data_IF_097091184227
#
_entry.id   IF_097091184227
#
_cell.length_a   1.000
_cell.length_b   1.000
_cell.length_c   1.000
_cell.angle_alpha   90.00
_cell.angle_beta   90.00
_cell.angle_gamma   90.00
#
_symmetry.space_group_name_H-M   'P 1'
#
loop_
_entity.id
_entity.type
_entity.pdbx_description
1 polymer ?
#
# COMPACT_ATOMS: atom_id res chain seq x y z
N UNK A 1 30.37 3.04 -17.54
CA UNK A 1 29.95 4.31 -17.03
C UNK A 1 30.57 4.39 -15.03
N UNK A 2 30.80 6.12 -14.98
CA UNK A 2 31.26 6.50 -14.47
C UNK A 2 30.85 6.59 -12.85
N UNK A 3 32.24 7.03 -12.06
CA UNK A 3 31.99 6.68 -10.18
C UNK A 3 31.41 7.97 -10.17
N UNK A 4 30.79 9.02 -10.57
CA UNK A 4 29.67 9.53 -10.13
C UNK A 4 28.68 9.42 -9.18
N UNK A 5 27.94 8.95 -10.48
CA UNK A 5 26.68 8.41 -9.77
C UNK A 5 26.81 7.19 -8.18
N UNK A 6 27.92 6.94 -7.67
CA UNK A 6 28.21 6.32 -6.85
C UNK A 6 28.36 7.72 -5.15
N UNK A 7 28.59 8.18 -5.73
CA UNK A 7 29.12 9.73 -4.85
C UNK A 7 27.61 10.58 -4.76
N UNK A 8 26.32 10.39 -6.02
CA UNK A 8 24.89 10.81 -5.96
C UNK A 8 24.35 10.05 -4.64
N UNK A 9 24.45 8.89 -5.09
CA UNK A 9 23.82 7.72 -3.81
C UNK A 9 24.08 7.93 -2.57
N UNK A 10 25.23 8.40 -2.23
CA UNK A 10 26.31 8.01 -0.93
C UNK A 10 25.53 9.96 -0.60
N UNK A 11 25.86 10.67 -1.44
CA UNK A 11 25.42 12.12 -0.87
C UNK A 11 23.40 12.65 -0.28
N UNK A 12 22.84 12.08 -1.55
CA UNK A 12 21.56 11.71 -1.05
C UNK A 12 21.20 11.36 0.69
N UNK A 13 21.91 10.25 0.69
CA UNK A 13 21.31 9.74 2.23
C UNK A 13 22.34 10.79 3.31
N UNK A 14 22.47 11.73 3.22
CA UNK A 14 23.41 12.43 4.41
C UNK A 14 22.50 13.82 4.44
N UNK A 15 21.45 14.49 3.62
CA UNK A 15 20.80 15.73 3.78
C UNK A 15 19.83 15.77 4.60
N UNK A 16 19.30 14.97 5.25
CA UNK A 16 18.16 15.15 6.28
C UNK A 16 18.15 14.05 7.74
N UNK A 17 18.97 14.74 8.74
CA UNK A 17 18.58 14.26 9.66
C UNK A 17 17.01 13.91 10.62
N UNK A 18 16.60 12.40 10.20
CA UNK A 18 15.66 11.95 11.48
C UNK A 18 16.06 11.22 12.22
N UNK A 19 16.33 11.26 13.12
CA UNK A 19 16.08 10.09 14.31
C UNK A 19 15.25 9.64 15.16
N UNK A 20 15.00 8.43 15.36
CA UNK A 20 13.70 7.60 16.41
C UNK A 20 13.10 6.04 15.29
N UNK A 21 12.93 5.29 16.27
CA UNK A 21 12.34 3.92 16.32
C UNK A 21 12.78 2.94 15.19
N UNK A 22 13.42 1.62 15.67
CA UNK A 22 13.54 0.59 14.98
C UNK A 22 13.04 -0.75 16.01
N UNK A 23 12.48 -1.80 15.36
CA UNK A 23 11.98 -3.30 16.10
C UNK A 23 10.93 -3.72 16.99
N UNK A 24 10.04 -3.77 16.31
CA UNK A 24 8.98 -4.87 16.49
C UNK A 24 8.23 -5.02 15.67
N UNK A 25 7.80 -6.49 14.88
CA UNK A 25 7.95 -7.88 15.31
C UNK A 25 9.26 -9.02 14.98
N UNK A 26 9.13 -9.99 15.79
CA UNK A 26 8.75 -11.35 15.89
C UNK A 26 9.05 -11.62 17.54
N UNK A 27 8.51 -11.56 18.58
CA UNK A 27 8.75 -12.21 19.96
C UNK A 27 7.85 -12.42 20.88
N UNK A 28 6.36 -12.76 20.67
CA UNK A 28 5.20 -13.51 21.59
C UNK A 28 5.78 -15.19 21.60
N UNK A 29 6.52 -15.65 22.81
CA UNK A 29 6.06 -16.75 23.00
C UNK A 29 4.12 -17.03 23.32
N UNK A 30 3.78 -17.77 22.24
CA UNK A 30 3.30 -18.53 22.14
C UNK A 30 3.08 -19.99 23.03
N UNK A 31 2.26 -20.49 24.23
CA UNK A 31 2.63 -21.45 24.91
C UNK A 31 1.72 -22.59 24.08
N UNK A 32 2.75 -23.63 23.47
CA UNK A 32 1.39 -24.42 22.67
C UNK A 32 0.80 -25.67 23.79
N UNK A 33 -0.21 -26.07 23.22
CA UNK A 33 -0.90 -27.19 24.27
C UNK A 33 -0.68 -28.41 23.62
N UNK A 34 -0.79 -29.14 24.80
CA UNK A 34 -0.50 -30.73 24.84
C UNK A 34 -1.14 -31.31 23.42
N UNK A 35 -0.71 -32.62 22.91
CA UNK A 35 -1.20 -32.84 21.77
C UNK A 35 -2.08 -33.88 21.71
N UNK A 36 -3.41 -33.35 21.40
CA UNK A 36 -4.64 -33.99 21.44
C UNK A 36 -4.89 -34.90 20.15
N UNK A 37 -4.44 -36.50 20.96
CA UNK A 37 -4.18 -37.67 19.94
C UNK A 37 -5.47 -38.00 19.13
N UNK A 38 -5.25 -37.56 17.72
CA UNK A 38 -6.26 -38.11 16.49
C UNK A 38 -5.77 -39.15 15.98
N UNK A 39 -6.78 -40.09 16.28
CA UNK A 39 -6.05 -41.29 15.34
C UNK A 39 -5.94 -41.35 13.69
N UNK A 40 -4.72 -41.97 13.16
CA UNK A 40 -4.68 -41.63 11.54
C UNK A 40 -5.41 -42.95 11.15
N UNK A 41 -6.95 -42.07 10.42
CA UNK A 41 -7.73 -42.96 9.57
C UNK A 41 -6.96 -43.10 7.98
N UNK A 42 -6.23 -44.76 7.57
CA UNK A 42 -6.04 -44.81 6.38
C UNK A 42 -7.64 -44.89 5.17
N UNK A 43 -7.11 -44.12 4.34
CA UNK A 43 -7.97 -44.30 3.12
C UNK A 43 -7.67 -45.32 2.02
N UNK A 44 -8.00 -46.09 1.07
CA UNK A 44 -7.30 -47.10 0.68
C UNK A 44 -7.61 -45.78 -0.85
N UNK A 45 -6.74 -46.29 -1.73
CA UNK A 45 -6.84 -45.70 -3.54
C UNK A 45 -7.42 -46.55 -4.21
N UNK A 46 -8.60 -46.11 -4.79
CA UNK A 46 -9.23 -46.99 -5.77
C UNK A 46 -9.55 -46.31 -7.01
N UNK A 47 -9.14 -46.75 -8.30
CA UNK A 47 -9.18 -46.05 -9.50
C UNK A 47 -10.24 -46.63 -10.37
N UNK A 48 -10.76 -45.62 -11.55
CA UNK A 48 -11.43 -46.31 -12.54
C UNK A 48 -13.34 -45.59 -12.81
N UNK A 49 -13.89 -45.71 -13.66
CA UNK A 49 -15.07 -45.44 -13.64
C UNK A 49 -15.51 -44.17 -15.09
N UNK A 50 -15.51 -44.28 -16.43
CA UNK A 50 -16.28 -43.84 -16.82
C UNK A 50 -18.09 -43.82 -16.85
N UNK A 51 -19.02 -42.80 -16.64
CA UNK A 51 -20.00 -42.86 -17.64
C UNK A 51 -20.54 -41.49 -17.70
N UNK A 52 -21.90 -41.66 -18.62
CA UNK A 52 -22.59 -40.42 -18.99
C UNK A 52 -23.79 -40.69 -18.06
N UNK A 53 -24.65 -39.45 -18.08
CA UNK A 53 -25.99 -39.13 -18.92
C UNK A 53 -26.37 -37.44 -18.81
N UNK A 54 -27.28 -37.53 -19.09
CA UNK A 54 -28.38 -36.08 -19.18
C UNK A 54 -29.58 -35.64 -18.51
N UNK A 55 -29.45 -34.20 -18.96
CA UNK A 55 -31.38 -33.92 -19.15
C UNK A 55 -32.01 -33.10 -17.86
N UNK A 56 -32.48 -31.76 -18.12
CA UNK A 56 -33.72 -31.53 -18.33
C UNK A 56 -34.43 -30.63 -16.72
N UNK A 57 -34.96 -29.70 -17.22
CA UNK A 57 -36.36 -29.20 -16.59
C UNK A 57 -36.16 -28.05 -15.58
N UNK A 58 -36.67 -27.15 -15.75
CA UNK A 58 -37.36 -25.66 -15.38
C UNK A 58 -38.86 -26.47 -15.90
N UNK A 59 -40.09 -25.58 -15.27
CA UNK A 59 -39.78 -24.16 -14.48
C UNK A 59 -41.05 -24.00 -13.36
N UNK A 60 -41.06 -23.24 -12.88
CA UNK A 60 -42.79 -22.47 -12.40
C UNK A 60 -42.31 -20.77 -12.43
N UNK A 61 -43.82 -20.03 -12.78
CA UNK A 61 -43.98 -18.69 -12.94
C UNK A 61 -45.22 -18.59 -11.44
N UNK A 62 -44.84 -17.91 -10.80
CA UNK A 62 -46.63 -16.53 -10.37
C UNK A 62 -45.92 -15.59 -9.22
N UNK A 63 -46.24 -14.43 -10.01
CA UNK A 63 -47.16 -13.39 -9.77
C UNK A 63 -48.13 -12.98 -8.12
N UNK A 64 -47.65 -12.34 -7.84
CA UNK A 64 -48.48 -11.57 -6.90
C UNK A 64 -48.74 -9.96 -7.12
N UNK A 65 -49.40 -9.27 -7.81
CA UNK A 65 -49.59 -7.90 -7.90
C UNK A 65 -50.32 -6.99 -7.04
N UNK A 66 -50.18 -5.97 -6.50
CA UNK A 66 -50.64 -5.45 -5.80
C UNK A 66 -50.65 -3.75 -5.99
N UNK A 67 -51.13 -2.98 -6.50
CA UNK A 67 -50.95 -1.19 -7.11
C UNK A 67 -52.03 -0.71 -6.69
N UNK A 68 -51.56 0.32 -5.83
CA UNK A 68 -52.27 1.68 -5.84
C UNK A 68 -52.02 2.89 -6.42
N UNK A 69 -52.58 3.68 -6.73
CA UNK A 69 -52.39 4.71 -8.09
C UNK A 69 -52.44 6.08 -6.83
N UNK A 70 -52.19 7.12 -7.58
CA UNK A 70 -51.59 8.10 -8.46
C UNK A 70 -51.60 9.34 -8.18
N UNK A 71 -50.23 9.94 -8.59
CA UNK A 71 -49.62 11.60 -9.00
C UNK A 71 -50.47 12.79 -7.93
N UNK A 72 -50.08 13.94 -8.12
CA UNK A 72 -48.45 14.33 -7.67
C UNK A 72 -48.68 16.49 -7.11
N UNK A 73 -47.19 16.74 -6.62
CA UNK A 73 -47.18 18.06 -7.12
C UNK A 73 -45.53 18.37 -6.94
N UNK A 74 -44.99 18.81 -7.50
CA UNK A 74 -44.03 19.91 -7.41
C UNK A 74 -44.61 21.28 -7.78
N UNK A 75 -43.25 22.27 -7.73
CA UNK A 75 -42.34 22.51 -7.27
C UNK A 75 -42.25 23.80 -6.22
N UNK A 76 -41.35 24.63 -5.46
CA UNK A 76 -40.58 25.81 -5.15
C UNK A 76 -39.52 25.95 -4.91
N UNK A 77 -39.27 26.96 -5.99
CA UNK A 77 -38.06 27.59 -6.03
C UNK A 77 -38.29 29.09 -5.41
N UNK A 78 -37.39 29.49 -4.67
CA UNK A 78 -37.30 30.78 -5.15
C UNK A 78 -36.49 32.03 -4.31
N UNK A 79 -35.33 32.51 -4.63
CA UNK A 79 -34.88 34.13 -4.66
C UNK A 79 -33.75 34.43 -3.23
N UNK A 80 -32.69 34.79 -3.23
CA UNK A 80 -31.74 35.69 -2.94
C UNK A 80 -31.89 36.93 -3.21
N UNK A 81 -31.12 37.58 -3.51
CA UNK A 81 -29.65 37.67 -2.77
C UNK A 81 -29.78 39.27 -1.89
N UNK A 82 -29.29 40.41 -2.07
CA UNK A 82 -28.21 41.15 -2.83
C UNK A 82 -26.85 42.10 -2.20
N UNK A 83 -25.68 42.18 -2.26
CA UNK A 83 -24.78 43.39 -2.91
C UNK A 83 -24.58 44.15 -1.40
N UNK A 84 -23.39 45.03 -1.06
CA UNK A 84 -22.38 44.75 -2.17
C UNK A 84 -21.31 45.84 -1.58
N UNK A 85 -19.60 45.93 -1.07
CA UNK A 85 -18.82 46.48 -1.71
C UNK A 85 -17.18 46.23 -0.86
N UNK A 86 -16.23 45.73 -1.40
CA UNK A 86 -14.62 45.80 -1.27
C UNK A 86 -14.36 47.41 -1.64
N UNK A 87 -13.17 47.99 -1.40
CA UNK A 87 -12.30 47.76 -1.79
C UNK A 87 -10.93 47.64 -0.87
N UNK A 88 -9.86 46.98 -1.14
CA UNK A 88 -8.48 46.68 -1.19
C UNK A 88 -7.98 48.45 -0.24
N UNK A 89 -7.21 48.16 0.31
CA UNK A 89 -5.70 48.49 0.82
C UNK A 89 -4.48 48.17 1.51
N UNK A 90 -3.52 47.85 0.86
CA UNK A 90 -2.19 47.47 1.43
C UNK A 90 -1.77 48.08 2.76
N UNK A 91 -1.36 47.80 3.77
CA UNK A 91 -0.56 48.20 4.52
C UNK A 91 1.05 47.64 4.68
N UNK A 92 1.89 48.14 4.09
CA UNK A 92 3.51 48.16 4.21
C UNK A 92 4.23 47.72 6.01
N UNK A 93 5.61 47.75 5.51
CA UNK A 93 6.17 47.57 7.10
C UNK A 93 6.26 48.58 8.00
N UNK A 94 5.50 48.89 8.47
CA UNK A 94 5.04 50.27 9.55
C UNK A 94 4.36 50.65 10.16
N UNK A 95 3.55 49.32 10.32
CA UNK A 95 2.04 49.35 11.23
C UNK A 95 2.96 49.02 12.84
N UNK A 96 4.51 48.70 13.11
CA UNK A 96 4.92 48.02 13.93
C UNK A 96 5.07 49.38 15.73
N UNK A 97 5.26 50.37 15.31
CA UNK A 97 5.72 51.91 15.89
C UNK A 97 4.81 52.61 16.03
N UNK A 98 3.37 52.49 15.84
CA UNK A 98 2.57 53.53 16.34
C UNK A 98 1.62 52.97 17.24
N UNK A 99 1.71 51.65 17.87
CA UNK A 99 0.89 51.18 19.26
C UNK A 99 1.70 51.86 20.31
N UNK A 100 3.18 51.90 20.62
CA UNK A 100 3.96 52.39 21.56
C UNK A 100 3.83 54.00 22.07
N UNK A 101 3.59 54.70 20.81
CA UNK A 101 3.04 56.20 21.25
C UNK A 101 1.84 56.60 21.43
N UNK A 102 0.80 55.91 21.78
CA UNK A 102 -0.75 56.12 22.07
C UNK A 102 -0.34 56.00 23.81
N UNK A 103 0.07 55.16 23.77
CA UNK A 103 -0.12 55.31 25.97
C UNK A 103 0.87 56.35 26.61
N UNK A 104 2.03 56.75 26.16
CA UNK A 104 2.23 58.66 26.55
C UNK A 104 1.47 59.27 26.55
N UNK A 105 0.47 59.49 25.72
CA UNK A 105 -0.09 60.57 25.32
C UNK A 105 -1.58 61.19 26.25
N UNK A 106 -1.66 59.71 26.88
CA UNK A 106 -2.97 59.75 27.78
C UNK A 106 -2.69 60.42 29.03
N UNK A 107 -1.04 60.17 29.75
CA UNK A 107 -0.83 60.63 31.39
C UNK A 107 -0.49 61.96 31.02
N UNK A 108 -0.83 63.07 30.22
CA UNK A 108 -0.45 64.52 29.96
C UNK A 108 -1.38 65.44 30.12
N UNK A 109 -2.73 64.97 30.84
CA UNK A 109 -3.93 65.87 30.63
C UNK A 109 -4.78 65.54 31.95
N UNK A 110 -4.36 65.33 33.10
CA UNK A 110 -4.94 65.69 33.80
C UNK A 110 -4.65 66.09 35.63
N UNK A 111 -3.44 66.95 34.92
CA UNK A 111 -2.83 67.84 36.12
C UNK A 111 -4.67 68.80 36.32
N UNK A 112 -4.51 69.10 38.03
CA UNK A 112 -5.43 69.96 38.45
C UNK A 112 -6.97 69.38 38.20
N UNK A 113 -7.18 68.26 39.52
CA UNK A 113 -8.51 68.52 40.06
C UNK A 113 -8.01 67.84 41.62
N UNK A 114 -8.43 68.33 42.32
CA UNK A 114 -8.32 67.89 43.87
C UNK A 114 -7.11 66.50 44.52
N UNK A 115 -6.96 66.95 45.65
CA UNK A 115 -5.90 66.10 46.45
C UNK A 115 -6.71 66.32 47.73
N UNK A 116 -7.75 65.22 47.81
CA UNK A 116 -8.25 64.74 49.27
C UNK A 116 -8.76 63.21 49.08
N UNK A 117 -8.16 62.14 48.82
CA UNK A 117 -8.18 60.59 49.27
C UNK A 117 -6.81 60.35 49.04
N UNK A 118 -6.44 60.17 50.76
CA UNK A 118 -5.57 59.07 50.77
C UNK A 118 -6.18 57.11 51.42
N UNK A 119 -5.99 56.80 50.74
CA UNK A 119 -6.08 55.18 51.17
C UNK A 119 -6.49 54.26 50.29
N UNK A 120 -5.99 54.10 49.16
CA UNK A 120 -6.09 52.31 48.71
C UNK A 120 -4.67 52.11 48.10
N UNK A 121 -3.83 51.19 49.05
CA UNK A 121 -2.70 50.46 49.17
C UNK A 121 -2.71 49.66 48.31
N UNK A 122 -4.31 48.85 48.36
CA UNK A 122 -4.41 47.56 47.71
C UNK A 122 -4.61 47.49 46.31
N UNK A 123 -5.23 48.40 45.80
CA UNK A 123 -5.56 48.12 43.88
C UNK A 123 -4.22 47.86 43.41
N UNK A 124 -2.99 48.69 43.59
CA UNK A 124 -1.74 48.88 43.39
C UNK A 124 -1.24 47.16 43.85
N UNK A 125 -1.52 47.07 44.72
CA UNK A 125 -0.56 45.35 45.14
C UNK A 125 -1.36 44.27 44.58
N UNK A 126 -2.79 44.44 44.23
CA UNK A 126 -3.85 43.22 43.56
C UNK A 126 -3.37 43.49 42.09
N UNK A 127 -2.98 44.45 41.64
CA UNK A 127 -2.56 44.64 39.90
C UNK A 127 -1.60 43.62 39.85
N UNK A 128 -0.31 44.42 40.61
CA UNK A 128 1.09 43.72 40.30
C UNK A 128 0.88 42.32 41.23
N UNK A 129 0.34 41.86 42.01
CA UNK A 129 0.01 40.36 42.25
C UNK A 129 -0.42 39.41 41.17
N UNK A 130 -1.46 40.40 40.01
CA UNK A 130 -2.24 39.37 39.26
C UNK A 130 -1.35 39.20 38.49
N UNK A 131 -0.37 40.07 37.64
CA UNK A 131 1.13 40.17 37.01
C UNK A 131 2.20 39.13 37.31
N UNK A 132 2.15 38.86 38.45
CA UNK A 132 2.55 38.37 39.28
C UNK A 132 2.68 36.70 39.15
N UNK A 133 1.32 36.55 39.50
CA UNK A 133 0.72 35.04 38.88
C UNK A 133 0.64 35.13 37.85
N UNK A 134 0.56 35.87 36.50
CA UNK A 134 0.89 35.33 35.70
C UNK A 134 1.88 34.60 34.83
N UNK A 135 2.89 35.69 35.35
CA UNK A 135 3.83 35.15 35.15
C UNK A 135 4.88 33.52 36.42
N UNK A 136 3.73 33.60 37.16
CA UNK A 136 4.08 32.29 37.89
C UNK A 136 3.63 31.12 37.56
N UNK A 137 2.36 31.35 36.74
CA UNK A 137 1.55 30.45 35.61
C UNK A 137 2.27 30.31 34.59
N UNK A 138 3.02 31.31 33.78
CA UNK A 138 3.50 31.15 32.45
C UNK A 138 5.22 30.35 33.10
N UNK A 139 5.76 30.82 33.84
CA UNK A 139 7.10 29.98 34.26
C UNK A 139 7.00 28.62 34.78
N UNK A 140 6.14 28.34 35.61
CA UNK A 140 5.87 26.92 35.76
C UNK A 140 5.47 25.73 35.13
N UNK A 141 4.42 26.44 34.00
CA UNK A 141 4.05 25.80 32.55
C UNK A 141 5.53 25.52 32.07
N UNK A 142 6.45 26.76 31.71
CA UNK A 142 7.63 26.36 30.90
C UNK A 142 8.50 25.18 31.80
N UNK A 143 8.62 25.84 33.11
CA UNK A 143 9.62 24.50 33.75
C UNK A 143 8.99 22.90 33.63
N UNK A 144 7.83 22.98 33.94
CA UNK A 144 7.31 21.45 33.57
C UNK A 144 7.22 21.29 32.42
N UNK A 145 6.97 22.00 31.10
CA UNK A 145 7.52 21.57 29.59
C UNK A 145 8.93 20.85 29.59
N UNK A 146 9.94 21.73 30.71
CA UNK A 146 11.42 20.94 30.22
C UNK A 146 11.80 20.01 31.15
N UNK A 147 10.66 19.23 32.17
CA UNK A 147 10.63 18.40 33.20
C UNK A 147 10.28 17.62 32.30
N UNK A 148 9.31 17.25 31.39
CA UNK A 148 8.57 16.50 30.36
C UNK A 148 9.34 15.84 29.46
N UNK A 149 9.81 17.39 28.78
CA UNK A 149 10.74 16.63 27.50
C UNK A 149 12.38 16.59 27.78
N UNK A 150 13.32 16.97 29.17
CA UNK A 150 14.21 15.71 29.93
C UNK A 150 13.91 14.46 30.28
N UNK A 151 12.27 14.26 30.97
CA UNK A 151 12.04 12.89 30.97
C UNK A 151 11.39 12.37 29.86
N UNK A 152 11.07 12.67 28.34
CA UNK A 152 11.19 12.06 27.04
C UNK A 152 12.78 11.45 26.94
N UNK A 153 13.47 12.48 26.98
CA UNK A 153 14.82 12.48 25.98
C UNK A 153 15.65 11.26 27.17
N UNK A 154 15.48 11.44 28.60
CA UNK A 154 15.99 10.01 29.18
C UNK A 154 15.33 8.79 28.84
N UNK A 155 13.97 8.74 28.91
CA UNK A 155 13.22 7.43 28.21
C UNK A 155 13.70 7.37 27.09
N UNK A 156 13.75 7.73 26.01
CA UNK A 156 14.13 7.63 24.66
C UNK A 156 15.89 7.02 24.29
N UNK A 157 16.83 7.76 25.40
CA UNK A 157 18.13 7.28 25.59
C UNK A 157 18.54 5.81 26.24
N UNK A 158 17.30 5.73 27.23
CA UNK A 158 17.45 4.56 28.15
C UNK A 158 16.58 3.11 27.46
N UNK A 159 16.07 3.71 26.46
CA UNK A 159 15.15 2.87 25.59
C UNK A 159 16.31 2.38 24.80
N UNK A 160 17.01 3.37 24.11
CA UNK A 160 18.04 3.23 22.63
C UNK A 160 18.81 2.48 23.17
N UNK A 161 19.63 2.57 24.89
CA UNK A 161 20.97 2.11 25.09
C UNK A 161 20.24 0.72 25.59
N UNK A 162 18.93 0.28 25.99
CA UNK A 162 18.79 -1.02 26.50
C UNK A 162 18.82 -1.63 24.98
N UNK A 163 18.09 -1.34 23.56
CA UNK A 163 18.20 -1.75 22.36
C UNK A 163 19.08 -1.98 22.12
N UNK A 164 20.15 -1.24 22.10
CA UNK A 164 21.90 -1.26 21.49
C UNK A 164 22.34 -2.39 22.20
N UNK A 165 22.03 -2.17 23.74
CA UNK A 165 22.94 -3.89 25.06
C UNK A 165 22.00 -4.94 24.01
N UNK A 166 20.74 -4.74 23.85
CA UNK A 166 20.30 -6.20 23.10
C UNK A 166 20.18 -6.65 22.02
N UNK A 167 20.92 -5.59 21.52
CA UNK A 167 21.40 -5.94 19.70
C UNK A 167 22.92 -6.92 20.05
N UNK A 168 23.46 -6.29 20.90
CA UNK A 168 25.06 -6.76 20.93
C UNK A 168 24.82 -7.93 22.06
N UNK A 169 24.01 -8.07 22.98
CA UNK A 169 24.50 -9.31 23.74
C UNK A 169 23.16 -10.44 23.33
N UNK A 170 22.10 -10.05 22.65
CA UNK A 170 21.77 -11.47 21.26
C UNK A 170 22.50 -12.06 21.07
N UNK A 171 22.92 -13.67 21.36
CA UNK A 171 23.80 -14.23 20.74
C UNK A 171 22.87 -15.15 19.65
N UNK A 172 23.76 -14.68 18.33
CA UNK A 172 23.20 -15.04 17.31
C UNK A 172 22.90 -16.67 17.02
N UNK A 173 21.40 -16.99 17.01
CA UNK A 173 20.87 -18.42 16.72
C UNK A 173 21.59 -19.07 15.50
N UNK A 174 21.94 -17.98 14.35
CA UNK A 174 22.74 -18.15 13.16
C UNK A 174 24.29 -17.73 13.15
N UNK A 175 24.84 -18.62 14.72
CA UNK A 175 26.18 -18.26 14.62
C UNK A 175 26.91 -19.82 14.06
N UNK A 176 26.06 -21.15 13.78
CA UNK A 176 26.80 -22.01 13.44
C UNK A 176 26.48 -22.15 11.50
N UNK A 177 26.23 -21.35 11.22
CA UNK A 177 25.60 -20.69 9.98
C UNK A 177 27.02 -20.34 9.00
N UNK A 178 27.50 -20.95 7.96
CA UNK A 178 29.03 -20.05 7.28
C UNK A 178 28.01 -18.86 6.19
N UNK A 179 28.30 -18.30 5.74
CA UNK A 179 28.39 -17.27 5.13
C UNK A 179 29.56 -15.87 4.64
N UNK A 180 29.08 -15.12 4.23
CA UNK A 180 30.46 -14.04 3.52
C UNK A 180 30.55 -12.63 4.86
N UNK A 181 31.95 -12.14 5.16
CA UNK A 181 31.44 -11.22 6.23
C UNK A 181 31.29 -9.88 5.61
N UNK A 182 30.76 -9.05 6.81
CA UNK A 182 30.25 -8.01 6.19
C UNK A 182 31.06 -7.10 5.49
N UNK A 183 30.39 -6.39 4.14
CA UNK A 183 30.97 -5.69 3.20
C UNK A 183 31.00 -4.21 3.60
N UNK A 184 29.89 -4.22 4.41
CA UNK A 184 29.52 -2.91 5.03
C UNK A 184 29.10 -2.45 6.60
N UNK A 185 29.57 -1.83 7.42
CA UNK A 185 28.88 -1.94 8.95
C UNK A 185 27.69 -1.39 9.02
N UNK A 186 26.99 -0.58 8.09
CA UNK A 186 25.54 -0.46 7.80
C UNK A 186 24.50 -1.38 7.00
N UNK A 187 24.78 -1.56 5.67
CA UNK A 187 24.37 -2.33 5.18
C UNK A 187 24.26 -3.69 5.17
N UNK A 188 25.44 -3.81 5.54
CA UNK A 188 26.23 -5.28 5.85
C UNK A 188 26.39 -5.85 4.16
N UNK A 189 25.53 -6.87 3.52
CA UNK A 189 26.25 -7.79 2.26
C UNK A 189 25.28 -6.97 1.35
N UNK A 190 23.58 -6.21 1.99
CA UNK A 190 22.74 -5.82 0.95
C UNK A 190 22.80 -5.43 -0.31
N UNK A 191 23.73 -4.65 -0.77
CA UNK A 191 24.22 -3.66 -1.84
C UNK A 191 24.74 -4.89 -3.09
N UNK A 192 25.35 -5.67 -2.43
CA UNK A 192 26.09 -7.28 -3.33
C UNK A 192 25.13 -8.25 -3.86
N UNK A 193 23.69 -8.61 -2.13
CA UNK A 193 22.88 -9.30 -2.54
C UNK A 193 21.71 -8.88 -3.76
N UNK A 194 21.62 -7.58 -3.41
CA UNK A 194 20.65 -6.92 -4.90
C UNK A 194 21.32 -6.07 -5.58
N UNK A 195 22.13 -6.23 -6.36
CA UNK A 195 23.10 -5.66 -7.24
C UNK A 195 22.83 -6.06 -8.12
N UNK A 196 22.20 -5.42 -9.86
CA UNK A 196 21.71 -5.35 -10.80
C UNK A 196 22.13 -6.80 -11.15
N UNK A 197 23.02 -7.26 -11.03
CA UNK A 197 23.99 -8.68 -11.43
C UNK A 197 24.01 -9.61 -10.32
N UNK A 198 22.92 -9.67 -9.61
CA UNK A 198 23.41 -10.32 -8.38
C UNK A 198 23.49 -11.71 -8.40
N UNK A 199 22.67 -12.53 -9.35
CA UNK A 199 23.00 -13.91 -9.92
C UNK A 199 24.09 -14.46 -9.95
N UNK A 200 24.78 -13.74 -10.31
CA UNK A 200 26.51 -14.16 -10.34
C UNK A 200 26.71 -14.20 -8.77
N UNK A 201 26.35 -13.45 -7.79
CA UNK A 201 26.72 -13.51 -6.81
C UNK A 201 26.29 -14.04 -5.95
N UNK A 202 24.81 -14.62 -5.95
CA UNK A 202 24.04 -15.64 -5.55
C UNK A 202 25.02 -17.20 -5.92
N UNK A 203 25.01 -17.33 -7.53
CA UNK A 203 25.98 -18.71 -7.36
C UNK A 203 27.50 -18.46 -6.81
N UNK A 204 28.39 -17.74 -6.61
CA UNK A 204 29.31 -17.39 -5.99
C UNK A 204 28.97 -17.80 -4.77
N UNK A 205 28.18 -17.49 -4.47
CA UNK A 205 28.05 -17.74 -2.24
C UNK A 205 27.70 -18.76 -2.19
N UNK A 206 26.67 -19.84 -3.65
CA UNK A 206 26.21 -21.26 -3.94
C UNK A 206 27.77 -21.81 -3.19
N UNK A 207 28.61 -22.16 -4.56
CA UNK A 207 30.00 -22.00 -4.77
C UNK A 207 30.49 -22.04 -3.06
N UNK A 208 30.73 -21.26 -2.33
CA UNK A 208 31.68 -21.12 -1.40
C UNK A 208 31.14 -21.53 0.14
N UNK A 209 30.24 -20.72 0.16
CA UNK A 209 29.04 -21.53 1.65
C UNK A 209 28.29 -22.59 1.63
N UNK A 210 27.64 -23.10 0.37
CA UNK A 210 26.94 -23.73 -0.02
C UNK A 210 25.08 -23.47 -0.08
N UNK A 211 24.45 -24.61 0.06
CA UNK A 211 23.17 -24.20 -0.23
C UNK A 211 21.96 -23.99 1.31
N UNK A 212 23.09 -23.66 2.15
CA UNK A 212 22.11 -22.66 3.02
C UNK A 212 23.20 -22.00 3.78
N UNK A 213 23.26 -20.76 3.69
CA UNK A 213 24.25 -19.51 4.05
C UNK A 213 23.65 -18.28 4.74
N UNK A 214 24.35 -17.54 5.88
CA UNK A 214 23.80 -16.04 5.90
C UNK A 214 24.64 -15.42 5.32
N UNK A 215 23.52 -14.27 5.25
CA UNK A 215 24.44 -12.65 5.35
C UNK A 215 24.13 -11.40 6.36
N UNK A 216 24.81 -10.41 6.33
CA UNK A 216 24.08 -9.68 7.15
C UNK A 216 23.38 -8.52 6.20
N UNK A 217 22.37 -8.34 6.75
CA UNK A 217 21.08 -6.93 6.39
C UNK A 217 21.93 -5.49 7.02
N UNK A 218 20.69 -4.82 7.37
CA UNK A 218 20.83 -3.43 7.79
C UNK A 218 21.03 -3.74 9.52
N UNK A 219 22.57 -2.32 9.75
CA UNK A 219 22.65 -2.81 11.16
C UNK A 219 23.51 -3.98 11.67
N UNK A 220 23.74 -4.96 10.77
CA UNK A 220 24.22 -6.35 10.63
C UNK A 220 22.83 -7.07 11.64
N UNK A 221 21.70 -7.24 11.25
CA UNK A 221 20.60 -7.90 11.21
C UNK A 221 21.01 -9.05 10.12
N UNK A 222 21.06 -10.44 10.79
CA UNK A 222 21.33 -11.97 10.56
C UNK A 222 20.17 -12.20 9.18
N UNK A 223 19.88 -12.19 8.21
CA UNK A 223 19.08 -13.16 7.02
C UNK A 223 19.89 -13.89 6.78
N UNK A 224 18.78 -15.32 5.98
CA UNK A 224 19.26 -16.72 5.74
C UNK A 224 18.52 -16.79 4.45
N UNK A 225 20.11 -17.37 3.36
CA UNK A 225 19.34 -17.72 1.95
C UNK A 225 19.76 -19.24 1.90
N UNK A 226 18.59 -20.11 1.53
CA UNK A 226 18.57 -21.46 1.22
C UNK A 226 17.89 -21.83 0.02
N UNK A 227 18.85 -22.29 -0.76
CA UNK A 227 18.42 -22.84 -1.61
C UNK A 227 18.47 -24.94 -1.42
N UNK A 228 18.62 -25.40 -0.85
CA UNK A 228 18.55 -27.02 0.07
C UNK A 228 17.06 -27.46 -0.11
N UNK A 229 16.88 -28.33 -1.34
CA UNK A 229 15.54 -28.70 -1.26
C UNK A 229 14.88 -29.30 -0.35
N UNK A 230 15.28 -29.74 0.61
CA UNK A 230 14.64 -30.41 2.16
C UNK A 230 14.32 -29.43 2.83
N UNK A 231 15.68 -28.41 2.91
CA UNK A 231 15.03 -27.22 3.81
C UNK A 231 13.44 -26.17 2.82
N UNK A 232 13.87 -25.98 1.65
CA UNK A 232 12.97 -25.47 1.34
C UNK A 232 11.24 -26.57 1.34
N UNK A 233 10.98 -27.48 1.16
CA UNK A 233 10.23 -28.32 1.30
C UNK A 233 9.67 -28.51 3.18
N UNK A 234 10.81 -28.28 3.78
CA UNK A 234 10.04 -28.13 4.56
C UNK A 234 9.50 -26.67 5.36
N UNK A 235 9.73 -25.41 4.55
CA UNK A 235 9.29 -23.86 4.46
C UNK A 235 7.65 -24.10 3.66
N UNK A 236 8.48 -24.13 2.74
CA UNK A 236 6.66 -24.26 1.59
C UNK A 236 5.98 -25.23 1.35
N UNK A 237 6.14 -26.44 2.42
CA UNK A 237 4.87 -27.55 2.57
C UNK A 237 4.44 -27.69 3.44
N UNK A 238 5.85 -28.28 4.43
CA UNK A 238 5.47 -29.14 5.33
C UNK A 238 4.65 -28.05 6.83
N UNK A 239 5.89 -27.29 6.83
CA UNK A 239 5.43 -26.54 8.34
C UNK A 239 4.89 -24.82 7.73
N UNK A 240 4.13 -24.65 6.34
CA UNK A 240 3.95 -23.51 5.64
C UNK A 240 2.83 -22.20 6.96
N UNK A 241 2.41 -22.83 7.48
CA UNK A 241 2.07 -21.99 8.66
C UNK A 241 2.69 -21.59 10.20
N UNK A 242 3.72 -21.85 9.56
CA UNK A 242 5.04 -20.88 10.48
C UNK A 242 6.07 -20.18 10.09
N UNK A 243 5.89 -20.04 9.02
CA UNK A 243 6.93 -19.51 7.63
C UNK A 243 6.21 -18.40 7.16
N UNK A 244 5.62 -17.44 7.61
CA UNK A 244 4.87 -16.48 7.05
C UNK A 244 5.51 -15.05 6.71
N UNK A 245 5.18 -14.73 5.50
CA UNK A 245 5.90 -13.39 5.06
C UNK A 245 6.35 -12.07 6.12
N UNK A 246 7.01 -11.34 5.53
CA UNK A 246 7.34 -10.11 6.95
C UNK A 246 6.31 -9.65 6.67
N UNK A 247 6.20 -8.73 7.59
CA UNK A 247 5.07 -7.63 8.12
C UNK A 247 4.93 -6.77 7.01
N UNK A 248 5.75 -5.99 6.57
CA UNK A 248 5.95 -5.36 5.20
C UNK A 248 5.48 -5.49 4.38
N UNK A 249 5.71 -6.78 3.64
CA UNK A 249 4.89 -7.42 2.78
C UNK A 249 3.80 -7.22 2.71
N UNK A 250 3.15 -7.80 3.36
CA UNK A 250 1.69 -7.35 3.79
C UNK A 250 0.93 -5.89 3.61
N UNK A 251 1.55 -5.20 4.62
CA UNK A 251 1.24 -3.14 4.03
C UNK A 251 1.82 -3.02 3.10
N UNK A 252 2.99 -3.76 2.07
CA UNK A 252 3.46 -2.83 0.86
C UNK A 252 1.89 -3.46 -0.07
N UNK A 253 1.58 -4.59 -0.26
CA UNK A 253 0.55 -5.30 -1.06
C UNK A 253 -0.55 -4.82 -0.99
N UNK A 254 -0.70 -4.30 0.71
CA UNK A 254 -2.20 -3.41 1.09
C UNK A 254 -2.28 -1.79 0.48
N UNK A 255 -1.39 -1.44 0.12
CA UNK A 255 -0.81 0.09 -0.75
C UNK A 255 -1.13 0.05 -1.54
N UNK A 256 -0.42 -1.07 -2.82
CA UNK A 256 -0.45 -1.08 -3.95
C UNK A 256 -2.01 -2.00 -4.36
N UNK A 257 -2.34 -2.62 -3.78
CA UNK A 257 -3.93 -3.03 -4.04
C UNK A 257 -4.68 -3.71 -3.10
N UNK A 258 -4.61 -3.00 -2.65
CA UNK A 258 -5.95 -3.34 -1.46
C UNK A 258 -6.15 -4.05 -0.70
N UNK A 259 -7.59 -4.53 -0.43
CA UNK A 259 -7.46 -5.86 0.30
C UNK A 259 -7.45 -7.02 -0.71
N UNK A 260 -6.68 -7.44 -1.86
CA UNK A 260 -6.61 -8.27 -2.29
C UNK A 260 -5.43 -9.18 -2.00
N UNK A 261 -5.47 -10.86 -2.68
CA UNK A 261 -4.93 -11.66 -2.51
C UNK A 261 -3.36 -12.05 -1.50
N UNK A 262 -2.21 -11.14 -2.03
CA UNK A 262 -1.07 -10.42 -1.98
C UNK A 262 -1.48 -10.00 -0.42
N UNK A 263 -2.32 -8.81 -0.25
CA UNK A 263 -2.36 -8.33 1.40
C UNK A 263 -2.49 -8.83 2.47
N UNK A 264 -3.37 -10.33 2.44
CA UNK A 264 -3.78 -11.05 3.09
C UNK A 264 -2.88 -12.09 3.74
N UNK A 265 -3.12 -13.39 4.69
CA UNK A 265 -2.73 -13.99 5.32
C UNK A 265 -3.75 -14.74 6.03
N UNK A 266 -3.36 -16.16 6.69
CA UNK A 266 -3.95 -16.83 7.13
C UNK A 266 -5.43 -17.62 6.86
N UNK A 267 -6.56 -17.38 8.14
CA UNK A 267 -7.89 -17.60 7.09
C UNK A 267 -8.40 -16.55 6.25
N UNK A 268 -7.70 -15.44 6.53
CA UNK A 268 -8.79 -14.55 5.26
C UNK A 268 -8.41 -15.14 3.96
N UNK A 269 -6.92 -14.88 3.63
CA UNK A 269 -6.21 -15.63 2.51
C UNK A 269 -6.99 -16.67 2.17
N UNK A 270 -7.20 -17.87 2.75
CA UNK A 270 -7.04 -19.58 3.17
C UNK A 270 -8.99 -18.84 2.66
N UNK A 271 -9.66 -18.10 2.78
CA UNK A 271 -11.27 -17.78 2.53
C UNK A 271 -11.18 -17.08 1.14
N UNK A 272 -10.12 -16.38 0.62
CA UNK A 272 -10.20 -15.44 -0.92
C UNK A 272 -9.48 -16.75 -1.86
N UNK A 273 -8.52 -17.47 -1.50
CA UNK A 273 -7.95 -18.51 -2.40
C UNK A 273 -9.30 -19.53 -2.68
N UNK A 274 -9.89 -20.16 -1.93
CA UNK A 274 -11.57 -21.44 -2.22
C UNK A 274 -12.21 -20.35 -2.91
N UNK A 275 -12.13 -19.43 -3.02
CA UNK A 275 -13.43 -18.59 -3.36
C UNK A 275 -12.76 -17.82 -5.37
N UNK A 276 -11.64 -17.69 -5.16
CA UNK A 276 -11.03 -17.53 -6.70
C UNK A 276 -10.36 -18.62 -7.01
N UNK A 277 -10.12 -19.59 -6.36
CA UNK A 277 -9.66 -21.72 -6.96
C UNK A 277 -10.99 -21.56 -8.72
N UNK A 278 -12.54 -21.71 -8.75
CA UNK A 278 -12.87 -21.98 -9.52
C UNK A 278 -13.20 -21.38 -10.78
N UNK A 279 -12.76 -19.87 -11.02
CA UNK A 279 -12.39 -19.44 -11.71
C UNK A 279 -10.57 -19.55 -12.77
N UNK A 280 -9.94 -20.41 -12.17
CA UNK A 280 -8.70 -20.92 -12.26
C UNK A 280 -8.92 -22.71 -13.15
N UNK A 281 -9.97 -22.86 -13.04
CA UNK A 281 -10.01 -24.49 -12.96
C UNK A 281 -10.02 -24.74 -14.36
N UNK A 282 -9.15 -26.03 -15.03
CA UNK A 282 -9.67 -26.61 -16.67
C UNK A 282 -10.63 -25.80 -17.32
N UNK A 283 -11.76 -26.49 -16.93
CA UNK A 283 -12.96 -26.39 -17.65
C UNK A 283 -13.35 -25.05 -17.75
N UNK A 284 -12.63 -23.66 -16.76
CA UNK A 284 -12.89 -22.42 -17.74
C UNK A 284 -12.14 -21.78 -17.78
N UNK A 285 -11.22 -22.23 -17.53
CA UNK A 285 -9.41 -22.21 -18.92
C UNK A 285 -9.45 -22.68 -20.22
N UNK A 286 -10.09 -23.37 -20.25
CA UNK A 286 -10.71 -23.94 -21.76
C UNK A 286 -11.84 -22.94 -22.28
N UNK A 287 -12.46 -21.97 -21.26
CA UNK A 287 -13.92 -21.22 -21.99
C UNK A 287 -12.93 -19.87 -22.40
N UNK A 288 -11.58 -19.77 -21.90
CA UNK A 288 -11.05 -18.33 -21.95
C UNK A 288 -9.70 -18.06 -23.16
N UNK A 289 -9.73 -19.39 -23.86
CA UNK A 289 -8.46 -20.28 -25.05
C UNK A 289 -8.95 -19.41 -26.30
N UNK A 290 -10.18 -19.45 -26.42
CA UNK A 290 -10.33 -18.15 -27.74
C UNK A 290 -10.12 -16.64 -27.75
N UNK A 291 -10.33 -16.37 -26.91
CA UNK A 291 -9.06 -15.01 -26.15
C UNK A 291 -7.92 -14.72 -26.83
N UNK A 292 -7.44 -16.18 -26.12
CA UNK A 292 -5.93 -16.11 -26.77
C UNK A 292 -5.69 -16.20 -27.92
N UNK A 293 -6.19 -16.48 -28.61
CA UNK A 293 -6.10 -17.09 -29.95
C UNK A 293 -6.13 -15.62 -30.54
N UNK A 294 -7.43 -14.94 -30.35
CA UNK A 294 -7.56 -13.49 -30.94
C UNK A 294 -6.66 -12.92 -30.69
N UNK A 295 -6.47 -12.54 -29.15
CA UNK A 295 -4.88 -11.39 -28.92
C UNK A 295 -3.65 -12.00 -29.53
N UNK A 296 -3.86 -13.29 -29.75
CA UNK A 296 -1.61 -13.77 -30.37
C UNK A 296 -2.38 -14.18 -31.57
N UNK A 297 -3.20 -13.95 -32.20
CA UNK A 297 -3.33 -13.43 -33.95
C UNK A 297 -3.18 -12.20 -34.19
N UNK A 298 -3.73 -11.05 -33.43
CA UNK A 298 -3.29 -9.37 -33.24
C UNK A 298 -1.92 -8.98 -33.33
N UNK A 299 -0.96 -9.78 -32.38
CA UNK A 299 -0.06 -9.89 -32.11
C UNK A 299 0.95 -10.09 -33.56
N UNK A 300 0.82 -11.11 -34.67
CA UNK A 300 1.08 -12.33 -35.01
C UNK A 300 0.90 -11.06 -36.72
N UNK A 301 0.00 -10.83 -36.69
CA UNK A 301 -0.44 -9.60 -38.00
C UNK A 301 0.34 -8.31 -37.75
N UNK A 302 0.36 -7.71 -36.64
CA UNK A 302 1.00 -6.68 -36.39
C UNK A 302 2.71 -7.11 -36.66
N UNK A 303 3.40 -7.68 -36.40
CA UNK A 303 4.33 -8.39 -36.70
C UNK A 303 4.40 -8.46 -38.22
N UNK A 304 3.38 -9.20 -38.98
CA UNK A 304 3.35 -9.12 -40.12
C UNK A 304 4.00 -7.96 -40.99
N UNK A 305 2.68 -6.83 -40.42
CA UNK A 305 2.84 -5.49 -40.91
C UNK A 305 4.44 -4.95 -40.44
N UNK A 306 5.14 -5.00 -39.60
CA UNK A 306 6.45 -4.59 -39.28
C UNK A 306 7.06 -5.34 -40.44
N UNK A 307 7.13 -6.27 -40.52
CA UNK A 307 8.50 -6.99 -42.03
C UNK A 307 7.55 -6.68 -42.99
N UNK A 308 6.56 -6.12 -43.73
CA UNK A 308 6.55 -5.62 -45.01
C UNK A 308 7.63 -5.19 -45.69
N UNK A 309 8.46 -3.99 -45.12
CA UNK A 309 9.40 -3.04 -45.55
C UNK A 309 11.05 -4.43 -45.45
N UNK A 310 10.98 -5.84 -45.44
CA UNK A 310 12.00 -6.01 -45.14
C UNK A 310 12.12 -6.80 -43.63
N UNK A 311 13.70 -6.90 -43.62
CA UNK A 311 13.79 -7.14 -42.18
C UNK A 311 14.09 -6.10 -41.14
N UNK A 312 13.42 -5.98 -39.88
CA UNK A 312 13.32 -5.62 -38.84
C UNK A 312 13.61 -6.17 -37.23
N UNK A 313 14.71 -5.52 -36.83
CA UNK A 313 14.49 -5.82 -35.57
C UNK A 313 13.22 -5.21 -34.49
N UNK A 314 12.89 -6.18 -33.50
CA UNK A 314 11.84 -6.04 -33.12
C UNK A 314 11.99 -6.77 -31.22
N UNK A 315 12.08 -4.72 -30.60
CA UNK A 315 12.14 -5.46 -29.03
C UNK A 315 10.71 -6.18 -28.74
N UNK A 316 11.17 -7.53 -28.57
CA UNK A 316 10.34 -8.68 -27.97
C UNK A 316 9.69 -8.71 -27.00
N UNK A 317 10.44 -7.82 -25.69
CA UNK A 317 10.34 -7.50 -24.35
C UNK A 317 9.04 -6.56 -24.54
N UNK A 318 9.18 -5.53 -24.61
CA UNK A 318 8.09 -4.49 -25.02
C UNK A 318 6.92 -5.41 -25.63
N UNK A 319 6.93 -5.93 -26.44
CA UNK A 319 5.38 -6.63 -26.73
C UNK A 319 5.20 -7.34 -25.90
N UNK A 320 5.83 -8.38 -25.63
CA UNK A 320 5.21 -9.66 -24.53
C UNK A 320 4.73 -8.71 -22.98
N UNK A 321 5.22 -7.40 -22.89
CA UNK A 321 4.40 -7.33 -21.76
C UNK A 321 3.21 -6.62 -22.10
N UNK A 322 3.05 -5.91 -23.40
CA UNK A 322 1.49 -5.47 -23.82
C UNK A 322 0.75 -6.73 -24.08
N UNK A 323 1.27 -7.75 -24.30
CA UNK A 323 0.36 -8.88 -24.84
C UNK A 323 -0.01 -9.36 -23.53
N UNK A 324 1.15 -9.91 -22.82
CA UNK A 324 0.68 -10.32 -21.13
C UNK A 324 -0.48 -9.41 -20.66
N UNK A 325 -0.20 -8.10 -20.43
CA UNK A 325 -1.28 -7.63 -20.31
C UNK A 325 -2.89 -7.22 -20.73
N UNK A 326 -2.50 -7.51 -22.47
CA UNK A 326 -3.98 -7.63 -23.51
C UNK A 326 -4.85 -8.94 -22.78
N UNK A 327 -3.72 -10.17 -22.58
CA UNK A 327 -4.44 -11.66 -22.05
C UNK A 327 -5.32 -11.52 -20.84
N UNK A 328 -4.68 -11.08 -19.79
CA UNK A 328 -4.86 -10.78 -18.49
C UNK A 328 -6.34 -9.77 -18.40
N UNK A 329 -6.34 -8.63 -19.38
CA UNK A 329 -7.50 -7.80 -19.41
C UNK A 329 -7.96 -8.26 -19.58
N UNK A 330 -8.30 -9.17 -21.02
CA UNK A 330 -9.80 -9.60 -21.69
C UNK A 330 -9.91 -10.75 -20.40
N UNK A 331 -9.24 -11.30 -20.42
CA UNK A 331 -9.08 -13.04 -19.99
C UNK A 331 -9.73 -13.11 -18.45
N UNK A 332 -9.23 -12.10 -17.62
CA UNK A 332 -9.36 -11.86 -16.30
C UNK A 332 -10.24 -10.62 -15.61
N UNK A 333 -9.87 -9.38 -16.40
CA UNK A 333 -11.04 -8.40 -16.13
C UNK A 333 -12.06 -8.12 -17.11
N UNK A 334 -12.17 -8.86 -18.27
CA UNK A 334 -12.89 -8.60 -19.25
C UNK A 334 -13.18 -7.12 -19.62
N UNK A 335 -11.63 -6.12 -19.79
CA UNK A 335 -11.40 -5.34 -20.26
C UNK A 335 -10.20 -5.26 -21.45
N UNK A 336 -10.38 -4.75 -22.82
CA UNK A 336 -9.56 -4.38 -23.18
C UNK A 336 -8.59 -3.09 -22.98
N UNK A 337 -7.14 -3.37 -22.67
CA UNK A 337 -6.05 -1.87 -22.36
C UNK A 337 -5.14 -1.52 -23.56
N UNK A 338 -5.05 -2.30 -25.04
CA UNK A 338 -4.25 -2.06 -26.13
C UNK A 338 -4.97 -2.87 -27.26
N UNK A 339 -5.20 -1.61 -28.19
CA UNK A 339 -5.22 -2.62 -29.52
C UNK A 339 -3.91 -3.80 -30.12
N UNK A 340 -3.06 -3.19 -29.89
CA UNK A 340 -1.81 -3.80 -30.09
C UNK A 340 -1.17 -3.57 -31.77
N UNK A 341 -1.87 -2.54 -31.97
CA UNK A 341 -1.28 -1.52 -33.35
C UNK A 341 -0.03 -1.42 -33.05
N UNK A 342 0.91 -0.83 -34.02
CA UNK A 342 2.06 -0.17 -34.39
C UNK A 342 2.30 1.14 -33.75
N UNK A 343 3.39 1.69 -33.45
CA UNK A 343 3.32 3.06 -33.08
C UNK A 343 1.86 3.38 -31.74
N UNK A 344 1.13 2.71 -30.95
CA UNK A 344 0.09 2.69 -30.19
C UNK A 344 0.85 3.00 -28.66
N UNK A 345 1.25 3.64 -28.20
CA UNK A 345 1.44 4.41 -26.92
C UNK A 345 1.24 3.92 -26.46
N UNK A 346 1.71 3.04 -24.84
CA UNK A 346 1.62 2.22 -23.71
C UNK A 346 0.37 2.88 -23.03
N UNK A 347 -1.00 2.46 -23.17
CA UNK A 347 -1.44 3.44 -21.86
C UNK A 347 -1.54 3.60 -20.43
N UNK A 348 -1.67 4.63 -20.13
CA UNK A 348 -1.53 4.98 -18.72
C UNK A 348 -1.59 4.15 -17.76
N UNK A 349 -2.34 3.33 -17.41
CA UNK A 349 -2.27 1.75 -16.91
C UNK A 349 -1.08 0.88 -17.32
N UNK A 350 -0.83 0.34 -18.33
CA UNK A 350 0.08 -0.61 -18.85
C UNK A 350 1.46 0.20 -18.43
N UNK A 351 1.68 1.45 -18.37
CA UNK A 351 3.22 2.36 -17.86
C UNK A 351 3.21 2.09 -16.52
N UNK A 352 2.10 2.40 -15.63
CA UNK A 352 2.14 2.20 -13.94
C UNK A 352 2.13 0.57 -13.65
N UNK A 353 1.62 -0.49 -14.42
CA UNK A 353 1.66 -1.37 -14.19
C UNK A 353 3.52 -1.83 -13.89
N UNK A 354 4.30 -1.54 -15.06
CA UNK A 354 5.52 -1.56 -15.75
C UNK A 354 6.60 -1.13 -15.00
N UNK A 355 6.29 0.37 -14.42
CA UNK A 355 7.18 1.06 -13.57
C UNK A 355 6.59 0.82 -11.78
N UNK A 356 5.89 0.25 -11.67
CA UNK A 356 5.54 -0.05 -10.16
C UNK A 356 7.11 -0.94 -9.35
N UNK A 357 7.20 -2.10 -9.76
CA UNK A 357 8.48 -2.53 -9.10
C UNK A 357 9.61 -1.69 -9.27
N UNK A 358 10.48 -1.50 -10.23
CA UNK A 358 11.27 -1.09 -10.96
C UNK A 358 11.19 0.63 -9.93
N UNK A 359 10.35 1.05 -9.74
CA UNK A 359 10.05 2.41 -9.07
C UNK A 359 10.21 2.32 -7.60
N UNK A 360 9.99 0.88 -6.96
CA UNK A 360 9.72 0.70 -5.35
C UNK A 360 11.17 0.13 -5.24
N UNK A 361 11.57 -1.09 -5.95
CA UNK A 361 13.06 -1.15 -5.47
C UNK A 361 14.33 0.16 -5.65
N UNK A 362 14.14 1.06 -5.91
CA UNK A 362 14.27 2.15 -5.75
C UNK A 362 14.80 3.03 -4.36
N UNK A 363 12.94 2.59 -3.59
CA UNK A 363 12.97 2.72 -2.23
C UNK A 363 13.52 1.24 -1.22
N UNK A 364 14.14 0.13 -1.59
CA UNK A 364 13.84 -1.08 -0.77
C UNK A 364 14.25 -0.98 0.63
N UNK A 365 15.46 -0.04 1.04
CA UNK A 365 15.57 0.09 2.69
C UNK A 365 14.43 0.78 3.13
N UNK A 366 14.04 1.46 2.59
CA UNK A 366 12.47 2.31 3.01
C UNK A 366 11.41 1.84 3.48
N UNK A 367 11.10 1.26 2.17
CA UNK A 367 9.88 -0.54 2.05
C UNK A 367 10.46 -1.22 3.22
N UNK A 368 11.48 -1.60 3.69
CA UNK A 368 11.73 -2.89 4.73
C UNK A 368 12.08 -1.90 5.65
N UNK A 369 12.67 -0.80 6.26
CA UNK A 369 13.06 -0.75 7.47
C UNK A 369 11.87 0.19 8.05
N UNK A 370 11.80 1.01 7.38
CA UNK A 370 10.99 2.58 7.74
C UNK A 370 9.21 2.24 7.27
N UNK A 371 8.94 1.68 6.38
CA UNK A 371 7.28 1.78 5.94
C UNK A 371 6.56 0.73 7.32
N UNK A 372 6.94 -0.46 8.19
CA UNK A 372 6.55 -0.90 9.57
C UNK A 372 5.26 0.12 10.50
N UNK A 373 6.80 1.27 10.45
CA UNK A 373 6.79 2.29 11.34
C UNK A 373 5.55 3.44 11.08
N UNK A 374 5.46 3.71 10.10
CA UNK A 374 4.69 5.09 9.87
C UNK A 374 3.47 4.39 9.24
N UNK A 375 3.72 3.53 8.24
CA UNK A 375 2.17 3.04 7.85
C UNK A 375 0.81 2.88 8.35
N UNK A 376 0.88 2.95 10.07
CA UNK A 376 -0.15 2.96 10.80
C UNK A 376 -0.18 3.91 11.40
N UNK A 377 0.78 5.10 11.26
CA UNK A 377 0.56 6.54 11.90
C UNK A 377 -0.56 7.36 11.11
N UNK A 378 -1.54 7.99 12.02
CA UNK A 378 -2.63 8.57 11.89
C UNK A 378 -3.77 8.36 10.64
N UNK A 379 -4.63 9.31 10.14
CA UNK A 379 -5.80 8.62 8.89
C UNK A 379 -4.84 8.83 7.95
N UNK A 380 -5.44 8.28 7.06
CA UNK A 380 -4.85 7.86 5.77
C UNK A 380 -4.86 9.27 4.86
N UNK A 381 -5.67 10.67 5.22
CA UNK A 381 -5.35 11.35 4.55
C UNK A 381 -4.38 12.12 4.92
N UNK A 382 -4.06 11.93 6.55
CA UNK A 382 -2.92 12.61 6.91
C UNK A 382 -2.00 11.63 6.30
N UNK A 383 -1.55 11.02 6.47
CA UNK A 383 -0.61 9.91 5.10
C UNK A 383 -0.48 10.49 3.68
N UNK A 384 -1.56 10.42 3.37
CA UNK A 384 -1.50 11.56 2.07
C UNK A 384 -0.85 12.41 2.01
N UNK A 385 -1.08 13.75 2.98
CA UNK A 385 -0.90 15.04 3.13
C UNK A 385 0.87 14.78 3.62
N UNK A 386 1.26 14.02 4.73
CA UNK A 386 2.58 13.95 4.53
C UNK A 386 3.53 13.25 3.93
N UNK A 387 2.70 12.12 2.73
CA UNK A 387 3.69 12.05 1.45
C UNK A 387 3.79 13.41 0.59
N UNK A 388 2.48 14.04 0.13
CA UNK A 388 2.36 14.86 -0.32
C UNK A 388 3.48 16.28 -0.02
N UNK A 389 3.36 16.33 1.00
CA UNK A 389 4.33 17.54 1.50
C UNK A 389 5.72 17.61 1.86
N UNK A 390 6.25 15.84 1.43
CA UNK A 390 7.55 15.42 1.93
C UNK A 390 8.18 15.71 0.64
N UNK A 391 9.41 16.04 0.28
CA UNK A 391 10.03 16.53 -1.17
C UNK A 391 11.58 15.40 -1.68
N UNK A 392 10.66 14.22 -1.83
CA UNK A 392 10.81 12.59 -2.04
C UNK A 392 10.34 12.74 -3.42
N UNK A 393 11.14 12.72 -4.42
CA UNK A 393 10.70 12.35 -6.18
C UNK A 393 10.25 10.95 -5.64
N UNK A 394 10.74 10.15 -5.55
CA UNK A 394 10.24 8.73 -5.93
C UNK A 394 9.14 8.21 -5.21
N UNK A 395 9.17 8.77 -3.90
CA UNK A 395 7.81 8.24 -3.23
C UNK A 395 6.53 9.29 -3.54
N UNK A 396 6.84 9.94 -5.05
CA UNK A 396 5.77 10.54 -5.41
C UNK A 396 5.46 9.82 -6.21
N UNK A 397 6.88 8.94 -7.15
CA UNK A 397 6.75 8.11 -8.34
C UNK A 397 5.53 7.07 -8.25
N UNK A 398 6.07 6.23 -6.90
CA UNK A 398 5.12 5.33 -6.24
C UNK A 398 3.61 5.37 -6.37
N UNK A 399 3.59 6.81 -5.51
CA UNK A 399 2.14 7.64 -5.39
C UNK A 399 1.40 7.30 -6.39
N UNK A 400 1.87 7.94 -7.30
CA UNK A 400 0.99 8.18 -9.02
C UNK A 400 0.60 7.09 -9.76
N UNK A 401 2.08 6.13 -9.59
CA UNK A 401 1.54 5.13 -10.34
C UNK A 401 0.67 4.43 -9.63
N UNK A 402 0.10 3.80 -8.21
CA UNK A 402 -1.18 3.78 -7.49
C UNK A 402 -2.12 4.14 -7.31
N UNK A 403 -2.05 5.61 -7.75
CA UNK A 403 -3.35 6.29 -7.86
C UNK A 403 -3.60 5.80 -9.39
N UNK A 404 -2.88 5.86 -10.27
CA UNK A 404 -3.54 5.84 -11.40
C UNK A 404 -4.20 3.99 -11.84
N UNK A 405 -3.80 3.36 -11.39
CA UNK A 405 -4.04 1.65 -10.91
C UNK A 405 -5.76 1.20 -10.21
N UNK A 406 -5.15 2.65 -8.98
CA UNK A 406 -6.47 2.15 -8.06
C UNK A 406 -7.96 3.15 -9.52
N UNK A 407 -7.97 3.97 -9.39
CA UNK A 407 -8.63 4.78 -10.64
C UNK A 407 -8.98 4.04 -11.70
N UNK A 408 -7.87 3.11 -12.07
CA UNK A 408 -8.52 2.32 -13.45
C UNK A 408 -9.21 1.33 -12.79
N UNK A 409 -8.94 0.65 -11.75
CA UNK A 409 -9.64 -0.84 -11.32
C UNK A 409 -10.65 -0.45 -11.06
N UNK A 410 -11.18 0.68 -10.02
CA UNK A 410 -12.36 1.28 -9.90
C UNK A 410 -13.39 1.53 -10.77
N UNK A 411 -12.90 2.09 -11.88
CA UNK A 411 -13.52 2.63 -12.85
C UNK A 411 -14.56 1.29 -13.54
N UNK A 412 -13.25 0.38 -13.86
CA UNK A 412 -13.64 -0.99 -14.73
C UNK A 412 -14.79 -1.36 -13.38
N UNK A 413 -14.25 -1.84 -12.13
CA UNK A 413 -15.44 -2.45 -11.35
C UNK A 413 -16.65 -2.01 -11.05
N UNK A 414 -16.76 -0.21 -11.38
CA UNK A 414 -18.14 -0.04 -11.50
C UNK A 414 -18.92 -0.01 -12.87
N UNK A 415 -18.23 0.27 -13.69
CA UNK A 415 -19.22 -0.24 -15.10
C UNK A 415 -19.44 -1.51 -14.80
N UNK A 416 -19.02 -2.54 -14.35
CA UNK A 416 -19.23 -4.18 -14.40
C UNK A 416 -20.34 -4.35 -13.26
N UNK A 417 -20.13 -3.73 -12.06
CA UNK A 417 -20.80 -3.63 -11.16
C UNK A 417 -22.44 -2.80 -11.20
N UNK A 418 -22.45 -2.35 -12.15
CA UNK A 418 -23.89 -1.44 -13.04
C UNK A 418 -24.67 -2.32 -14.07
N UNK A 419 -23.67 -3.04 -14.56
CA UNK A 419 -23.84 -3.89 -16.21
C UNK A 419 -24.06 -5.25 -14.64
N UNK A 420 -24.05 -5.78 -13.73
CA UNK A 420 -24.21 -6.66 -12.23
C UNK A 420 -25.83 -6.17 -12.21
N UNK A 421 -26.21 -5.65 -11.93
CA UNK A 421 -27.35 -4.85 -11.09
C UNK A 421 -28.64 -4.70 -12.17
N UNK A 422 -28.62 -4.34 -13.27
CA UNK A 422 -29.09 -4.41 -14.09
C UNK A 422 -29.48 -5.19 -15.15
N UNK A 423 -28.66 -6.53 -15.32
CA UNK A 423 -29.11 -7.68 -15.85
C UNK A 423 -28.48 -7.51 -17.09
N UNK A 424 -27.53 -6.45 -17.58
CA UNK A 424 -27.12 -5.88 -18.98
C UNK A 424 -26.49 -7.00 -19.70
N UNK A 425 -27.14 -7.78 -20.40
CA UNK A 425 -26.63 -9.29 -21.07
C UNK A 425 -26.12 -8.94 -22.16
N UNK A 426 -26.18 -7.29 -23.15
CA UNK A 426 -25.43 -6.45 -24.07
C UNK A 426 -24.36 -5.72 -23.22
N UNK A 427 -24.14 -5.46 -22.52
CA UNK A 427 -22.82 -4.91 -21.85
C UNK A 427 -21.98 -6.35 -21.90
N UNK A 428 -21.97 -7.59 -21.15
CA UNK A 428 -21.35 -8.78 -21.05
C UNK A 428 -20.99 -9.37 -22.50
N UNK A 429 -22.21 -9.39 -23.17
CA UNK A 429 -22.45 -9.46 -24.79
C UNK A 429 -20.81 -9.00 -25.59
N UNK A 430 -20.77 -7.78 -25.56
CA UNK A 430 -19.85 -7.25 -26.15
C UNK A 430 -18.70 -6.70 -25.88
N UNK A 431 -18.44 -7.07 -23.83
CA UNK A 431 -16.98 -7.21 -23.47
C UNK A 431 -15.88 -8.52 -24.08
N UNK A 432 -14.97 -8.37 -24.09
CA UNK A 432 -14.08 -9.36 -24.26
C UNK A 432 -14.61 -10.56 -23.19
N UNK A 433 -14.46 -11.74 -23.67
CA UNK A 433 -15.03 -12.99 -22.78
C UNK A 433 -16.21 -13.43 -23.36
N UNK A 434 -17.31 -12.06 -23.19
CA UNK A 434 -19.03 -12.73 -23.34
C UNK A 434 -18.86 -12.58 -21.40
N UNK A 435 -18.54 -12.27 -20.50
CA UNK A 435 -18.52 -11.95 -18.96
C UNK A 435 -18.46 -13.34 -18.69
N UNK A 436 -17.38 -13.98 -19.26
CA UNK A 436 -16.98 -15.43 -18.60
C UNK A 436 -15.29 -15.12 -18.10
N UNK A 437 -15.28 -14.15 -17.97
CA UNK A 437 -13.62 -13.56 -17.52
C UNK A 437 -13.78 -13.68 -15.93
N UNK A 438 -12.43 -14.56 -15.18
CA UNK A 438 -12.24 -14.36 -14.02
C UNK A 438 -13.09 -13.70 -12.37
N UNK A 439 -12.95 -12.10 -13.14
CA UNK A 439 -13.94 -11.31 -12.24
C UNK A 439 -15.19 -11.03 -12.40
N UNK A 440 -16.01 -11.53 -13.69
CA UNK A 440 -17.01 -11.85 -13.91
C UNK A 440 -17.79 -13.46 -12.70
N UNK A 441 -16.74 -13.98 -13.43
CA UNK A 441 -17.02 -15.23 -12.23
C UNK A 441 -17.22 -15.36 -10.94
N UNK A 442 -16.29 -14.66 -10.42
CA UNK A 442 -15.92 -14.49 -9.24
C UNK A 442 -17.23 -13.81 -8.68
N UNK A 443 -17.48 -12.61 -9.32
CA UNK A 443 -18.84 -11.76 -9.21
C UNK A 443 -20.18 -12.87 -8.98
N UNK A 444 -20.20 -13.50 -9.86
CA UNK A 444 -21.19 -14.27 -10.09
C UNK A 444 -21.39 -15.33 -8.54
N UNK A 445 -19.95 -16.11 -8.56
CA UNK A 445 -19.87 -17.06 -7.53
C UNK A 445 -20.27 -16.08 -6.12
N UNK A 446 -20.18 -14.85 -6.10
CA UNK A 446 -19.90 -14.37 -4.57
C UNK A 446 -21.52 -14.08 -4.09
N UNK A 447 -22.13 -13.99 -5.44
CA UNK A 447 -23.78 -13.37 -5.13
C UNK A 447 -24.90 -14.97 -4.52
N UNK A 448 -23.81 -16.17 -4.59
CA UNK A 448 -24.44 -17.24 -4.05
C UNK A 448 -23.87 -17.58 -2.55
N UNK A 449 -22.44 -16.99 -2.23
CA UNK A 449 -22.11 -17.93 -0.97
C UNK A 449 -22.15 -16.19 0.02
N UNK A 450 -22.61 -14.97 -0.27
CA UNK A 450 -22.61 -14.26 -0.03
C UNK A 450 -22.91 -14.06 2.14
N UNK A 451 -23.84 -14.50 2.51
CA UNK A 451 -24.42 -14.81 3.80
C UNK A 451 -23.63 -15.44 4.52
N UNK A 452 -22.38 -16.10 4.21
CA UNK A 452 -21.62 -17.27 4.88
C UNK A 452 -20.20 -16.93 4.74
N UNK A 453 -19.73 -16.36 3.26
CA UNK A 453 -18.19 -16.08 3.08
C UNK A 453 -17.67 -15.43 2.09
N UNK A 454 -18.76 -14.84 2.05
CA UNK A 454 -19.10 -13.78 0.64
C UNK A 454 -17.65 -12.11 0.74
N UNK A 455 -17.06 -11.99 -0.41
CA UNK A 455 -15.86 -11.07 -0.61
C UNK A 455 -16.67 -10.09 -0.84
N UNK A 456 -15.99 -9.20 -0.56
CA UNK A 456 -16.04 -7.83 0.03
C UNK A 456 -15.88 -7.01 -0.85
N UNK A 457 -17.06 -5.65 -1.83
CA UNK A 457 -16.40 -4.82 -3.15
C UNK A 457 -15.16 -4.35 -2.54
N UNK A 458 -14.42 -4.47 -2.04
CA UNK A 458 -12.85 -3.95 -1.96
C UNK A 458 -12.19 -5.11 -1.65
N UNK A 459 -12.64 -6.12 -1.79
CA UNK A 459 -11.44 -7.41 -1.82
C UNK A 459 -11.53 -7.92 -3.50
N UNK A 460 -12.90 -7.43 -3.58
CA UNK A 460 -12.74 -7.84 -5.35
C UNK A 460 -12.35 -7.13 -5.93
N UNK A 461 -12.14 -5.31 -5.83
CA UNK A 461 -11.26 -4.61 -6.32
C UNK A 461 -9.73 -4.70 -5.96
N UNK A 462 -9.37 -5.61 -4.90
CA UNK A 462 -8.46 -5.88 -3.74
C UNK A 462 -7.84 -6.94 -5.43
N UNK A 463 -8.62 -7.88 -5.54
CA UNK A 463 -8.16 -8.73 -6.43
C UNK A 463 -8.24 -8.18 -7.91
N UNK A 464 -8.84 -7.91 -7.89
CA UNK A 464 -8.69 -6.89 -9.76
C UNK A 464 -7.42 -6.14 -10.06
N UNK A 465 -6.85 -5.27 -8.68
CA UNK A 465 -5.69 -4.65 -8.75
C UNK A 465 -4.55 -5.79 -8.74
N UNK A 466 -4.27 -6.59 -8.33
CA UNK A 466 -3.56 -7.79 -8.18
C UNK A 466 -3.29 -9.03 -9.12
N UNK A 467 -4.47 -8.25 -10.28
CA UNK A 467 -4.11 -9.32 -11.79
C UNK A 467 -4.01 -8.31 -12.63
#
# INVERSE_FOLDING_TARGET
MKGDDKIAFANHLLTRSFSVEILRHCNTRIPLPPPSARLIRCWPDQESGEESDSSHSRPAEAVFQSAVSVVPTAPCEFYSPPVANDPSRKLTRKGLESASCKIHKWVGHNADLDKSYLGNDHLHKDFFGYLNDVNIIQSSKLTMLRIISQAAVALCTLWLTRWVLKCFTRKSTLHNVRGPARDSWLLGNLARVYDFNAFKTHRIFEEEYGSVMKFYGVLGEEQLYISDPKALYHIFLKDQDIYVEPEEYYIVNHIHFGDGIFSSHGEKHRRQRKLLSPAFNIAHMRQLTPIFYEVTNKLKDAFKMKLVNGSQEIDVLSWMTRIALELIGQAGLGYSFDDLTDGGSPSAFARAVKELFPTEDRMLLARQYILPWVANIGSPRFRRFVVDTLPWKTLHEVRDIVDVLHDHVNRIYAEKKKAFSFGDEAFFSQQPGRGKDVISTLMKANKVDFDKNGISDAEVTGHMACV
#
